data_IF_288080839139
#
_entry.id   IF_288080839139
#
_cell.length_a   1.000
_cell.length_b   1.000
_cell.length_c   1.000
_cell.angle_alpha   90.00
_cell.angle_beta   90.00
_cell.angle_gamma   90.00
#
_symmetry.space_group_name_H-M   'P 1'
#
loop_
_entity.id
_entity.type
_entity.pdbx_description
1 polymer ?
#
# COMPACT_ATOMS: atom_id res chain seq x y z
N UNK A 1 10.89 5.22 12.45
CA UNK A 1 9.83 4.27 11.28
C UNK A 1 9.23 3.04 12.05
N UNK A 2 7.55 3.16 11.95
CA UNK A 2 7.04 1.72 12.12
C UNK A 2 6.89 1.56 10.26
N UNK A 3 7.21 0.02 9.97
CA UNK A 3 6.95 -1.02 8.85
C UNK A 3 5.91 -2.00 9.36
N UNK A 4 4.78 -2.53 8.41
CA UNK A 4 4.37 -3.77 8.42
C UNK A 4 4.36 -4.86 7.23
N UNK A 5 4.12 -6.13 7.26
CA UNK A 5 4.66 -7.02 6.89
C UNK A 5 3.23 -7.58 5.89
N UNK A 6 3.33 -7.38 4.36
CA UNK A 6 1.91 -7.86 3.58
C UNK A 6 2.34 -8.76 2.83
N UNK A 7 1.30 -9.67 2.47
CA UNK A 7 1.42 -10.56 1.31
C UNK A 7 0.53 -10.01 -0.13
N UNK A 8 1.35 -10.12 -0.92
CA UNK A 8 1.11 -9.77 -2.19
C UNK A 8 1.50 -10.54 -3.39
N UNK A 9 0.14 -10.88 -4.20
CA UNK A 9 -0.07 -12.16 -5.67
C UNK A 9 -0.46 -13.38 -5.02
N UNK A 10 -0.12 -14.12 -5.96
CA UNK A 10 -0.76 -15.88 -5.58
C UNK A 10 0.37 -16.66 -6.84
N UNK A 11 1.31 -17.30 -6.48
CA UNK A 11 1.66 -17.31 -4.83
C UNK A 11 1.72 -16.35 -4.02
N UNK A 12 1.50 -15.98 -2.76
CA UNK A 12 1.38 -14.24 -1.93
C UNK A 12 3.33 -14.42 -1.67
N UNK A 13 3.88 -13.30 -2.02
CA UNK A 13 4.78 -12.91 -1.10
C UNK A 13 4.54 -12.12 -0.19
N UNK A 14 6.09 -12.28 0.48
CA UNK A 14 5.96 -11.29 1.63
C UNK A 14 7.02 -9.86 1.08
N UNK A 15 6.49 -8.66 1.23
CA UNK A 15 7.10 -7.57 1.22
C UNK A 15 6.90 -6.13 2.71
N UNK A 16 7.65 -5.97 3.00
CA UNK A 16 7.94 -4.97 4.20
C UNK A 16 7.76 -3.48 4.30
N UNK A 17 6.47 -3.00 4.43
CA UNK A 17 6.23 -1.23 3.98
C UNK A 17 5.82 -0.84 5.12
N UNK A 18 6.86 0.50 4.77
CA UNK A 18 6.20 1.67 5.98
C UNK A 18 5.12 2.28 5.81
N UNK A 19 4.38 2.31 7.12
CA UNK A 19 3.26 2.48 7.30
C UNK A 19 2.92 4.04 7.50
N UNK A 20 2.52 4.67 5.90
CA UNK A 20 2.25 6.05 6.28
C UNK A 20 0.48 6.56 6.24
N UNK A 21 0.42 7.22 7.44
CA UNK A 21 -0.87 7.55 7.33
C UNK A 21 -1.60 9.42 6.85
N UNK A 22 -0.55 9.79 6.18
CA UNK A 22 -0.28 10.96 5.19
C UNK A 22 0.00 10.93 3.84
N UNK A 23 -0.06 9.57 3.52
CA UNK A 23 -0.71 9.01 1.57
C UNK A 23 -1.42 8.63 1.72
N UNK A 24 -1.93 8.39 0.41
CA UNK A 24 -3.15 7.55 -0.30
C UNK A 24 -2.61 5.82 -0.74
N UNK A 25 -1.67 5.95 -1.43
CA UNK A 25 -1.21 5.09 -2.26
C UNK A 25 -0.53 3.76 -1.25
N UNK A 26 -0.92 2.76 -1.67
CA UNK A 26 -0.01 1.40 -1.55
C UNK A 26 0.58 1.36 -2.81
N UNK A 27 2.12 1.73 -2.87
CA UNK A 27 3.14 0.99 -3.77
C UNK A 27 4.12 -0.20 -2.83
N UNK A 28 4.99 -0.55 -3.80
CA UNK A 28 5.83 -1.35 -4.12
C UNK A 28 6.47 -1.40 -4.75
N UNK A 29 8.30 -1.35 -4.96
CA UNK A 29 9.44 -1.72 -5.95
C UNK A 29 9.09 -2.91 -6.82
N UNK A 30 9.20 -2.50 -7.50
CA UNK A 30 8.99 -3.57 -8.95
C UNK A 30 10.11 -4.02 -9.60
N UNK A 31 9.63 -5.39 -10.00
CA UNK A 31 10.99 -5.91 -11.39
C UNK A 31 11.64 -4.90 -12.32
N UNK A 32 12.72 -4.43 -12.52
CA UNK A 32 13.28 -3.51 -13.40
C UNK A 32 13.24 -1.94 -12.77
N UNK A 33 12.77 -1.84 -11.58
CA UNK A 33 12.70 -0.54 -10.85
C UNK A 33 14.19 0.41 -11.07
N UNK A 34 13.69 1.56 -11.68
CA UNK A 34 15.54 2.18 -11.99
C UNK A 34 15.29 3.14 -10.59
N UNK A 35 16.52 3.16 -10.09
CA UNK A 35 16.69 3.57 -8.80
C UNK A 35 16.21 2.97 -7.41
N UNK A 36 15.82 2.13 -7.52
CA UNK A 36 15.09 1.25 -6.45
C UNK A 36 16.07 0.72 -5.07
N UNK A 37 16.15 0.94 -4.21
CA UNK A 37 16.98 0.06 -2.96
C UNK A 37 17.17 -0.91 -3.40
N UNK A 38 18.36 -1.75 -3.57
CA UNK A 38 18.99 -3.50 -3.44
C UNK A 38 18.82 -3.69 -2.29
N UNK A 39 19.19 -3.14 -1.23
CA UNK A 39 19.73 -3.24 0.06
C UNK A 39 18.64 -2.22 1.43
N UNK A 40 18.65 -2.94 2.38
CA UNK A 40 18.18 -2.18 3.34
C UNK A 40 19.42 -2.04 4.72
N UNK A 41 19.87 -1.35 5.56
CA UNK A 41 20.61 -1.19 6.66
C UNK A 41 19.62 -1.78 7.71
N UNK A 42 18.41 -2.23 7.70
CA UNK A 42 17.79 -2.50 8.58
C UNK A 42 18.07 -4.08 9.02
N UNK A 43 18.89 -4.54 8.16
CA UNK A 43 18.64 -6.15 8.32
C UNK A 43 17.64 -6.78 7.14
N UNK A 44 16.56 -6.13 6.65
CA UNK A 44 15.74 -6.94 5.68
C UNK A 44 16.10 -6.97 4.36
N UNK A 45 15.88 -8.27 3.82
CA UNK A 45 16.10 -8.75 2.65
C UNK A 45 14.85 -7.98 1.60
N UNK A 46 14.98 -7.16 1.20
CA UNK A 46 14.01 -6.43 -0.03
C UNK A 46 13.30 -7.53 -1.66
N UNK A 47 12.53 -7.42 -1.45
CA UNK A 47 11.77 -8.27 -2.19
C UNK A 47 10.81 -7.42 -3.04
N UNK A 48 11.23 -6.96 -4.51
CA UNK A 48 10.74 -6.59 -6.09
C UNK A 48 9.73 -6.88 -6.50
N UNK A 49 8.56 -6.70 -6.64
CA UNK A 49 6.80 -7.53 -6.84
C UNK A 49 6.89 -7.71 -7.97
N UNK A 50 6.97 -8.59 -8.65
CA UNK A 50 6.85 -8.64 -10.13
C UNK A 50 5.03 -9.39 -10.89
N UNK A 51 4.76 -8.66 -11.67
CA UNK A 51 3.58 -8.75 -12.31
C UNK A 51 3.72 -10.31 -12.93
N UNK A 52 4.65 -10.56 -13.77
CA UNK A 52 4.36 -11.81 -14.40
C UNK A 52 4.99 -12.87 -13.68
N UNK A 53 4.78 -13.20 -12.34
CA UNK A 53 5.16 -13.80 -11.22
C UNK A 53 4.25 -14.23 -10.38
N UNK A 54 2.96 -13.85 -10.70
CA UNK A 54 1.67 -14.09 -10.02
C UNK A 54 0.55 -13.72 -10.99
N UNK A 55 0.11 -15.60 -10.72
CA UNK A 55 -1.05 -15.65 -11.23
C UNK A 55 -2.65 -14.74 -11.26
N UNK A 56 -2.85 -13.95 -10.65
CA UNK A 56 -3.62 -12.93 -9.99
C UNK A 56 -3.47 -11.69 -10.52
N UNK A 57 -2.26 -11.34 -10.84
CA UNK A 57 -2.27 -9.99 -11.07
C UNK A 57 -2.65 -9.52 -12.82
N UNK A 58 -3.02 -8.31 -12.92
CA UNK A 58 -3.34 -7.67 -13.77
C UNK A 58 -3.28 -6.02 -14.16
N UNK A 59 -2.97 -5.48 -14.86
CA UNK A 59 -2.53 -4.62 -15.36
C UNK A 59 -3.98 -3.73 -15.14
N UNK A 60 -3.83 -2.25 -14.65
CA UNK A 60 -4.69 -1.66 -14.60
C UNK A 60 -4.53 -0.23 -15.94
N UNK A 61 -5.47 0.24 -16.67
CA UNK A 61 -5.39 0.87 -17.98
C UNK A 61 -5.62 2.26 -17.63
N UNK A 62 -5.39 2.80 -18.02
CA UNK A 62 -6.39 4.77 -17.98
C UNK A 62 -7.60 4.99 -18.34
N UNK A 63 -8.31 3.75 -18.96
CA UNK A 63 -9.46 4.15 -19.46
C UNK A 63 -10.65 3.15 -18.12
N UNK A 64 -9.91 2.71 -17.35
CA UNK A 64 -10.72 1.73 -16.20
C UNK A 64 -11.11 2.56 -15.04
N UNK A 65 -12.20 1.88 -14.63
CA UNK A 65 -12.82 3.28 -13.55
C UNK A 65 -12.22 3.40 -12.15
N UNK A 66 -11.25 2.51 -11.89
CA UNK A 66 -10.14 2.74 -10.81
C UNK A 66 -9.19 4.44 -10.98
N UNK A 67 -8.80 4.16 -12.31
CA UNK A 67 -8.19 4.93 -12.71
C UNK A 67 -8.78 6.17 -12.92
N UNK A 68 -9.78 6.61 -13.60
CA UNK A 68 -10.40 7.71 -13.84
C UNK A 68 -11.10 7.99 -12.22
N UNK A 69 -11.15 7.29 -11.30
CA UNK A 69 -11.63 8.09 -10.16
C UNK A 69 -10.93 8.30 -8.76
N UNK A 70 -9.35 7.60 -9.31
CA UNK A 70 -8.49 8.47 -8.86
C UNK A 70 -7.51 9.42 -9.34
N UNK A 71 -7.86 9.95 -10.91
CA UNK A 71 -7.67 11.44 -11.03
C UNK A 71 -9.08 12.22 -11.16
N UNK A 72 -10.04 12.13 -11.22
CA UNK A 72 -11.32 13.08 -10.35
C UNK A 72 -11.48 13.18 -12.17
N UNK A 73 -11.50 11.83 -13.22
CA UNK A 73 -11.83 12.11 -14.34
C UNK A 73 -10.75 11.30 -15.63
N UNK A 74 -11.40 11.12 -16.54
CA UNK A 74 -10.43 11.26 -17.86
C UNK A 74 -9.43 11.09 -18.08
N UNK A 75 -8.08 10.68 -18.06
CA UNK A 75 -6.49 11.45 -17.98
C UNK A 75 -6.35 11.54 -19.73
N UNK A 76 -6.20 12.98 -19.81
CA UNK A 76 -5.62 13.40 -20.89
C UNK A 76 -4.94 12.71 -21.65
N UNK A 77 -4.79 12.16 -23.07
CA UNK A 77 -4.26 10.92 -24.14
C UNK A 77 -4.28 9.68 -23.58
N UNK A 78 -5.37 9.48 -22.64
CA UNK A 78 -5.65 7.85 -22.45
C UNK A 78 -5.61 7.13 -23.60
N UNK A 79 -5.21 6.28 -24.23
CA UNK A 79 -5.36 6.10 -25.60
C UNK A 79 -5.61 4.08 -24.56
N UNK A 80 -6.50 3.28 -25.04
CA UNK A 80 -6.51 1.45 -25.21
C UNK A 80 -5.38 1.45 -24.94
N UNK A 81 -5.16 0.37 -24.36
CA UNK A 81 -3.91 -0.32 -23.19
C UNK A 81 -3.00 0.64 -22.57
N UNK A 82 -3.19 1.82 -22.78
CA UNK A 82 -2.12 2.54 -21.73
C UNK A 82 -2.37 2.13 -20.37
N UNK A 83 -1.34 2.22 -19.52
CA UNK A 83 -1.08 1.67 -18.28
C UNK A 83 -1.33 2.97 -17.75
N UNK A 84 -2.76 2.66 -16.52
CA UNK A 84 -2.74 4.17 -15.43
C UNK A 84 -1.53 3.90 -14.81
N UNK A 85 -0.87 5.26 -15.08
CA UNK A 85 0.31 5.68 -14.16
C UNK A 85 -0.02 6.77 -13.30
N UNK A 86 0.77 6.57 -12.11
CA UNK A 86 0.91 6.97 -11.28
C UNK A 86 2.42 8.04 -10.79
N UNK A 87 2.72 8.75 -10.05
CA UNK A 87 3.86 9.84 -9.57
C UNK A 87 3.46 10.57 -7.76
N UNK A 88 3.82 10.21 -6.89
CA UNK A 88 3.77 10.41 -5.45
C UNK A 88 4.83 11.71 -5.41
N UNK A 89 4.72 12.74 -4.65
CA UNK A 89 5.75 13.28 -4.05
C UNK A 89 5.82 13.46 -2.52
N UNK A 90 6.52 13.31 -2.08
CA UNK A 90 6.53 13.25 -0.31
C UNK A 90 6.91 14.76 0.11
N UNK A 91 7.00 14.58 1.30
CA UNK A 91 7.00 15.79 1.56
C UNK A 91 8.60 16.50 2.33
N UNK A 92 9.76 15.42 2.13
CA UNK A 92 10.97 15.24 2.16
C UNK A 92 11.65 15.60 1.20
N UNK A 93 10.59 15.47 -0.21
CA UNK A 93 10.99 16.15 -1.85
C UNK A 93 11.90 15.03 -2.23
N UNK A 94 11.63 13.37 -1.52
CA UNK A 94 11.65 12.10 -2.48
C UNK A 94 10.39 12.04 -3.16
N UNK A 95 10.29 11.14 -4.12
CA UNK A 95 9.63 10.78 -5.14
C UNK A 95 9.32 9.27 -5.83
N UNK A 96 8.38 8.58 -5.92
CA UNK A 96 7.82 7.76 -6.98
C UNK A 96 6.93 7.58 -7.76
N UNK A 97 7.29 6.99 -9.01
CA UNK A 97 6.68 7.01 -10.01
C UNK A 97 6.46 5.41 -10.63
N UNK A 98 5.87 5.31 -11.04
CA UNK A 98 5.29 4.07 -11.69
C UNK A 98 3.90 3.81 -12.27
N UNK A 99 3.32 2.73 -12.79
CA UNK A 99 1.93 2.00 -13.15
C UNK A 99 0.78 1.13 -11.89
N UNK A 100 -0.07 1.33 -11.65
CA UNK A 100 -0.97 0.41 -10.80
C UNK A 100 -1.32 -0.94 -11.45
N UNK A 101 -1.37 -1.34 -10.67
CA UNK A 101 -2.07 -3.04 -10.92
C UNK A 101 -2.55 -3.65 -10.17
N UNK A 102 -3.41 -4.42 -10.72
CA UNK A 102 -4.43 -5.11 -9.11
C UNK A 102 -3.77 -6.63 -9.28
N UNK A 103 -3.61 -7.10 -7.54
CA UNK A 103 -3.68 -8.32 -7.65
C UNK A 103 -4.20 -8.99 -6.01
N UNK A 104 -4.10 -9.91 -5.54
CA UNK A 104 -4.51 -10.32 -4.04
C UNK A 104 -3.53 -9.74 -3.61
N UNK A 105 -3.65 -9.37 -1.99
CA UNK A 105 -3.13 -8.62 -1.03
C UNK A 105 -3.84 -9.82 0.23
N UNK A 106 -2.71 -10.85 0.73
CA UNK A 106 -3.23 -11.62 2.20
C UNK A 106 -3.21 -10.53 2.97
N UNK A 107 -4.01 -11.11 3.85
CA UNK A 107 -4.03 -10.06 5.20
C UNK A 107 -4.30 -11.03 6.35
N UNK A 108 -4.03 -10.51 7.57
CA UNK A 108 -4.50 -11.58 8.76
C UNK A 108 -5.68 -11.06 9.69
N UNK A 109 -6.53 -11.30 9.51
CA UNK A 109 -8.14 -11.21 9.98
C UNK A 109 -8.16 -11.57 11.40
N UNK A 110 -8.26 -10.64 12.24
CA UNK A 110 -8.09 -10.84 13.87
C UNK A 110 -9.61 -11.47 13.64
N UNK A 111 -9.63 -12.71 14.78
CA UNK A 111 -10.73 -14.00 14.70
C UNK A 111 -11.25 -14.24 16.70
N UNK A 112 -10.09 -13.70 17.31
CA UNK A 112 -10.10 -13.64 18.97
C UNK A 112 -8.61 -12.92 19.34
N UNK A 113 -8.78 -12.97 20.71
CA UNK A 113 -7.86 -12.48 21.62
C UNK A 113 -6.30 -13.04 20.93
N UNK A 114 -5.22 -12.53 20.34
CA UNK A 114 -3.83 -12.76 19.99
C UNK A 114 -3.93 -14.42 18.58
N UNK A 115 -5.12 -13.89 18.14
CA UNK A 115 -5.67 -15.31 16.93
C UNK A 115 -6.44 -13.82 15.69
N UNK A 116 -5.41 -15.04 14.71
CA UNK A 116 -6.00 -14.35 13.20
C UNK A 116 -5.83 -15.66 12.88
N UNK A 117 -6.32 -15.25 11.31
CA UNK A 117 -7.14 -16.37 9.83
C UNK A 117 -6.58 -15.13 9.03
N UNK A 118 -6.09 -16.20 7.68
CA UNK A 118 -5.44 -15.53 7.15
C UNK A 118 -6.52 -15.35 6.40
N UNK A 119 -6.68 -13.98 5.44
CA UNK A 119 -7.98 -13.67 4.71
C UNK A 119 -7.49 -13.32 3.38
N UNK A 120 -7.92 -12.89 2.46
CA UNK A 120 -7.56 -11.92 1.01
C UNK A 120 -8.24 -11.07 0.79
N UNK A 121 -7.76 -10.13 0.47
CA UNK A 121 -8.53 -8.71 -0.76
C UNK A 121 -8.04 -9.12 -1.87
N UNK A 122 -8.63 -8.38 -2.58
CA UNK A 122 -8.02 -7.72 -4.42
C UNK A 122 -8.13 -6.47 -4.42
N UNK A 123 -6.95 -5.94 -4.64
CA UNK A 123 -6.80 -4.32 -4.09
C UNK A 123 -5.94 -3.71 -5.47
N UNK A 124 -5.60 -2.58 -6.18
CA UNK A 124 -5.02 -1.72 -6.27
C UNK A 124 -4.12 -1.28 -6.02
N UNK A 125 -2.59 -1.34 -6.62
CA UNK A 125 -1.49 -0.52 -5.70
C UNK A 125 -0.77 -0.03 -6.86
N UNK A 126 0.77 0.90 -6.42
CA UNK A 126 1.42 0.88 -7.12
C UNK A 126 2.61 0.07 -7.50
N UNK A 127 3.15 -0.32 -8.38
CA UNK A 127 3.99 -0.59 -9.13
C UNK A 127 5.16 0.24 -9.43
N UNK A 128 6.22 0.63 -8.33
CA UNK A 128 7.12 1.47 -8.11
C UNK A 128 8.42 1.13 -9.39
N UNK A 129 7.90 2.05 -11.01
CA UNK A 129 9.21 1.54 -11.47
C UNK A 129 10.11 2.55 -11.34
N UNK A 130 10.02 3.81 -10.90
CA UNK A 130 11.18 4.54 -10.41
C UNK A 130 11.22 5.13 -9.13
N UNK A 131 12.19 5.22 -8.28
CA UNK A 131 12.61 6.24 -7.01
C UNK A 131 13.41 7.16 -7.25
N UNK A 132 13.18 8.52 -6.70
CA UNK A 132 14.00 9.19 -6.48
C UNK A 132 14.32 9.71 -4.75
N UNK A 133 15.73 10.72 -4.62
CA UNK A 133 16.05 11.03 -3.21
C UNK A 133 15.65 9.70 -2.35
N UNK A 134 15.36 10.16 -1.14
CA UNK A 134 15.66 8.87 -0.18
C UNK A 134 14.68 7.55 -0.29
N UNK A 135 14.10 7.79 -0.78
CA UNK A 135 13.38 6.78 -1.55
C UNK A 135 14.07 5.89 -2.36
N UNK A 136 15.38 6.19 -3.22
CA UNK A 136 16.29 5.42 -3.55
C UNK A 136 17.37 5.14 -2.85
N UNK A 137 17.51 5.12 -1.67
CA UNK A 137 18.34 5.29 -0.58
C UNK A 137 18.61 3.81 -0.44
N UNK A 138 19.45 3.16 0.23
CA UNK A 138 19.47 1.79 1.18
C UNK A 138 19.55 2.21 2.58
N UNK A 139 18.91 3.58 3.08
CA UNK A 139 18.78 3.78 4.54
C UNK A 139 17.22 3.63 4.55
N UNK A 140 17.55 2.78 5.98
CA UNK A 140 16.45 2.75 6.67
C UNK A 140 15.03 1.97 5.07
N UNK A 141 15.63 1.44 4.37
CA UNK A 141 14.89 0.97 2.74
C UNK A 141 14.19 0.02 3.25
N UNK A 142 12.94 -0.30 2.46
CA UNK A 142 11.74 -1.05 2.68
C UNK A 142 11.47 -1.47 1.43
N UNK A 143 10.04 -2.44 1.14
CA UNK A 143 10.01 -2.74 -0.10
C UNK A 143 8.38 -1.78 -0.53
N UNK A 144 8.46 -0.78 0.32
CA UNK A 144 7.28 0.57 -0.21
C UNK A 144 6.66 0.96 0.86
N UNK A 145 5.54 1.61 0.73
CA UNK A 145 4.85 2.51 1.47
C UNK A 145 3.15 1.79 1.49
N UNK A 146 3.03 1.94 2.60
CA UNK A 146 1.70 1.55 2.88
C UNK A 146 0.89 2.72 2.97
N UNK A 147 0.12 3.61 2.27
CA UNK A 147 -0.58 4.55 2.26
C UNK A 147 -2.52 4.34 3.34
N UNK A 148 -1.83 5.44 4.25
CA UNK A 148 -3.58 4.91 5.23
C UNK A 148 -4.50 6.14 4.69
N UNK A 149 -4.21 7.47 4.02
CA UNK A 149 -5.16 8.14 3.27
C UNK A 149 -6.35 8.29 3.02
N UNK A 150 -6.99 9.69 3.08
CA UNK A 150 -8.60 9.18 2.90
C UNK A 150 -8.85 9.19 1.55
N UNK A 151 -8.46 9.03 0.38
CA UNK A 151 -8.83 8.49 -0.84
C UNK A 151 -9.29 7.24 -0.83
N UNK A 152 -10.09 7.58 -2.51
CA UNK A 152 -10.36 6.08 -2.75
C UNK A 152 -9.71 5.22 -3.13
N UNK A 153 -8.12 5.42 -3.58
CA UNK A 153 -7.30 4.80 -4.06
C UNK A 153 -6.22 4.30 -2.94
N UNK A 154 -6.70 4.39 -1.51
CA UNK A 154 -6.00 3.88 -0.27
C UNK A 154 -6.69 2.54 -0.12
N UNK A 155 -6.11 2.02 0.25
CA UNK A 155 -6.10 0.71 0.83
C UNK A 155 -7.60 0.01 1.22
N UNK A 156 -7.52 0.80 2.64
CA UNK A 156 -8.51 0.82 3.61
C UNK A 156 -9.87 1.00 2.54
N UNK A 157 -9.66 2.28 1.79
CA UNK A 157 -11.18 2.35 1.12
C UNK A 157 -11.33 1.09 0.13
N UNK A 158 -10.66 0.79 -0.77
CA UNK A 158 -10.79 -0.56 -1.24
C UNK A 158 -10.96 -1.73 -1.03
N UNK A 159 -10.62 -1.81 0.37
CA UNK A 159 -11.09 -2.89 1.15
C UNK A 159 -12.80 -2.76 1.53
N UNK A 160 -12.34 -1.35 1.73
CA UNK A 160 -14.03 -1.33 2.81
C UNK A 160 -15.29 -1.27 1.08
N UNK A 161 -14.90 -1.13 0.30
CA UNK A 161 -15.52 -0.67 -0.98
C UNK A 161 -16.14 -1.86 -1.37
N UNK A 162 -14.99 -2.89 -1.18
CA UNK A 162 -15.51 -4.27 -1.18
C UNK A 162 -16.48 -5.30 -0.41
N UNK A 163 -16.77 -4.50 0.70
CA UNK A 163 -17.32 -4.99 1.54
C UNK A 163 -16.61 -5.52 2.88
N UNK A 164 -15.55 -5.62 2.77
CA UNK A 164 -14.64 -6.89 3.44
C UNK A 164 -14.32 -6.00 4.60
N UNK A 165 -14.12 -4.59 4.97
CA UNK A 165 -14.01 -3.83 6.50
C UNK A 165 -14.72 -2.57 6.24
N UNK A 166 -14.81 -2.05 7.43
CA UNK A 166 -15.51 -0.79 8.11
C UNK A 166 -14.03 -0.05 7.32
N UNK A 167 -14.71 1.22 6.86
CA UNK A 167 -13.38 2.00 6.42
C UNK A 167 -12.73 2.90 7.47
N UNK A 168 -12.23 2.20 8.33
CA UNK A 168 -11.08 2.92 9.80
C UNK A 168 -10.40 1.95 9.71
N UNK A 169 -9.43 2.13 10.88
CA UNK A 169 -8.07 1.35 10.88
C UNK A 169 -7.82 2.18 12.70
N UNK A 170 -7.15 1.31 13.53
CA UNK A 170 -6.50 1.92 14.46
C UNK A 170 -4.94 1.46 14.20
N UNK A 171 -3.91 2.01 14.80
CA UNK A 171 -2.35 1.83 15.54
C UNK A 171 -2.24 1.70 17.05
N UNK A 172 -1.39 0.89 17.61
CA UNK A 172 -1.23 1.23 18.90
C UNK A 172 0.46 0.39 18.47
N UNK A 173 1.47 1.30 19.06
CA UNK A 173 2.56 1.45 18.46
C UNK A 173 3.70 1.95 20.01
N UNK A 174 4.62 0.92 20.07
CA UNK A 174 5.69 0.87 21.15
C UNK A 174 6.86 1.51 20.63
N UNK A 175 7.10 2.68 21.60
CA UNK A 175 8.56 3.46 21.12
C UNK A 175 9.86 2.80 22.02
N UNK A 176 9.72 2.43 22.69
CA UNK A 176 10.18 1.74 24.40
C UNK A 176 10.76 0.64 23.24
N UNK A 177 10.28 -0.63 23.16
CA UNK A 177 10.26 -1.98 23.08
C UNK A 177 10.58 -2.22 21.36
N UNK A 178 10.06 -0.92 20.00
CA UNK A 178 9.76 -1.15 18.86
C UNK A 178 8.38 -2.27 18.99
N UNK A 179 7.88 -1.87 17.82
CA UNK A 179 7.10 -3.16 17.32
C UNK A 179 5.30 -2.01 17.80
N UNK A 180 4.01 -3.51 17.56
CA UNK A 180 3.16 -2.50 18.01
C UNK A 180 1.57 -3.46 16.91
N UNK A 181 0.45 -3.32 17.39
CA UNK A 181 -0.39 -3.36 16.07
C UNK A 181 -0.91 -2.80 15.81
N UNK A 182 -1.35 -3.02 14.17
CA UNK A 182 -1.82 -2.11 13.02
C UNK A 182 -3.43 -2.90 12.68
N UNK A 183 -4.61 -2.35 13.06
CA UNK A 183 -5.70 -3.18 12.66
C UNK A 183 -6.58 -2.20 11.46
N UNK A 184 -6.83 -2.89 10.97
CA UNK A 184 -7.48 -2.14 9.45
C UNK A 184 -9.19 -2.85 9.89
N UNK A 185 -10.67 -2.08 9.93
CA UNK A 185 -11.55 -2.52 10.06
C UNK A 185 -12.05 -1.69 11.71
N UNK A 186 -13.06 -1.70 12.46
CA UNK A 186 -13.32 -1.05 13.49
C UNK A 186 -12.74 -1.85 15.07
N UNK A 187 -12.21 -1.29 15.97
CA UNK A 187 -11.71 -2.09 17.35
C UNK A 187 -12.84 -1.49 18.02
N UNK A 188 -13.47 -2.46 18.51
CA UNK A 188 -14.45 -2.55 19.70
C UNK A 188 -14.55 -2.45 20.80
N UNK A 189 -12.92 -2.56 21.52
CA UNK A 189 -12.58 -2.58 22.77
C UNK A 189 -10.97 -1.71 22.90
N UNK A 190 -10.26 -1.30 23.56
CA UNK A 190 -11.00 -0.29 24.33
C UNK A 190 -12.15 0.73 24.13
N UNK A 191 -13.00 1.21 24.72
CA UNK A 191 -13.72 2.47 24.09
C UNK A 191 -12.78 3.40 24.42
N UNK A 192 -12.54 4.09 22.78
CA UNK A 192 -11.77 5.66 22.94
C UNK A 192 -12.66 6.92 23.09
N UNK A 193 -11.97 7.61 23.39
CA UNK A 193 -12.54 8.72 23.46
C UNK A 193 -12.75 9.46 22.10
N UNK A 194 -13.44 10.32 20.83
CA UNK A 194 -13.61 10.82 19.90
C UNK A 194 -13.84 11.74 19.74
N UNK A 195 -13.05 12.39 18.57
CA UNK A 195 -13.05 13.55 17.92
C UNK A 195 -13.74 14.16 16.11
N UNK A 196 -14.41 14.70 15.88
CA UNK A 196 -14.57 14.79 14.39
C UNK A 196 -13.37 14.89 13.51
N UNK A 197 -12.77 14.32 12.71
CA UNK A 197 -12.04 14.36 11.82
C UNK A 197 -12.21 15.46 10.83
N UNK A 198 -10.97 16.42 10.34
CA UNK A 198 -11.43 17.17 9.51
C UNK A 198 -11.42 16.62 7.88
N UNK A 199 -12.27 16.99 7.01
CA UNK A 199 -12.73 16.35 5.63
C UNK A 199 -11.18 17.14 5.18
N UNK A 200 -10.63 16.54 4.01
CA UNK A 200 -9.90 16.95 3.07
C UNK A 200 -10.18 18.15 1.77
#
# INVERSE_FOLDING_TARGET
LYFAKIGLGNPSKDYYVQVDTGSDILWVNCAGCDKCPTKSDLGLGLTLYDPKKSSTSSLVYCDQDFCTSTYDGPLPGCKPNLQCQYNVVYGDGSSTAGYFVKDNMKLEQVTGNLQSRSTNGTVVFGCGARQSGELGSSSEALDGILGFGQANSSIISQLAASGKVKKSFAHCLDNIGGGGIFAIGEVVSPKVKRTPMVQN
#
